data_IF_016756578915
#
_entry.id   IF_016756578915
#
_cell.length_a   1.000
_cell.length_b   1.000
_cell.length_c   1.000
_cell.angle_alpha   90.00
_cell.angle_beta   90.00
_cell.angle_gamma   90.00
#
_symmetry.space_group_name_H-M   'P 1'
#
loop_
_entity.id
_entity.type
_entity.pdbx_description
1 polymer ?
#
# COMPACT_ATOMS: atom_id res chain seq x y z
N UNK A 1 -1.00 19.99 27.00
CA UNK A 1 -0.60 18.72 26.14
C UNK A 1 -0.37 18.22 26.19
N UNK A 2 -1.02 16.67 26.74
CA UNK A 2 -0.21 15.30 26.80
C UNK A 2 0.43 14.37 26.02
N UNK A 3 1.18 13.92 25.62
CA UNK A 3 1.76 12.92 24.96
C UNK A 3 1.98 11.77 24.78
N UNK A 4 1.15 10.83 23.68
CA UNK A 4 0.94 9.04 23.89
C UNK A 4 2.21 8.82 22.69
N UNK A 5 2.44 7.83 22.80
CA UNK A 5 3.04 7.07 22.23
C UNK A 5 2.49 5.60 21.84
N UNK A 6 2.47 4.88 20.85
CA UNK A 6 2.24 4.21 20.11
C UNK A 6 3.02 3.00 19.46
N UNK A 7 3.15 1.84 19.60
CA UNK A 7 3.69 0.80 18.95
C UNK A 7 2.81 0.21 17.83
N UNK A 8 3.44 0.18 16.32
CA UNK A 8 2.73 -0.41 15.83
C UNK A 8 3.69 -1.54 15.04
N UNK A 9 3.07 -2.89 15.50
CA UNK A 9 3.65 -4.21 14.96
C UNK A 9 3.07 -4.01 13.36
N UNK A 10 3.67 -4.49 12.49
CA UNK A 10 3.33 -4.81 10.94
C UNK A 10 2.99 -6.41 11.02
N UNK A 11 2.17 -6.88 10.78
CA UNK A 11 1.53 -8.30 10.14
C UNK A 11 2.68 -8.69 9.21
N UNK A 12 2.87 -7.76 8.22
CA UNK A 12 3.32 -8.42 7.07
C UNK A 12 4.32 -6.86 6.98
N UNK A 13 5.96 -7.75 6.90
CA UNK A 13 7.03 -6.97 6.78
C UNK A 13 7.09 -6.09 5.75
N UNK A 14 7.39 -4.63 6.32
CA UNK A 14 7.83 -4.02 4.96
C UNK A 14 9.33 -3.52 4.51
N UNK A 15 9.42 -3.42 3.19
CA UNK A 15 11.06 -3.24 2.95
C UNK A 15 11.18 -2.02 2.52
N UNK A 16 12.74 -1.38 3.28
CA UNK A 16 13.10 -0.07 3.54
C UNK A 16 14.00 0.13 2.81
N UNK A 17 14.96 1.32 2.46
CA UNK A 17 16.25 1.05 1.87
C UNK A 17 16.58 1.85 3.39
N UNK A 18 17.84 1.73 3.38
CA UNK A 18 18.67 1.82 5.23
C UNK A 18 18.35 3.62 5.42
N UNK A 19 18.78 3.94 4.39
CA UNK A 19 18.43 5.94 4.36
C UNK A 19 17.41 6.06 5.36
N UNK A 20 15.94 5.67 4.93
CA UNK A 20 14.94 5.57 5.55
C UNK A 20 15.16 5.58 7.14
N UNK A 21 16.11 4.49 7.37
CA UNK A 21 16.06 4.26 8.92
C UNK A 21 16.24 5.23 9.86
N UNK A 22 16.09 5.67 11.22
CA UNK A 22 15.92 6.58 12.02
C UNK A 22 15.09 7.61 11.48
N UNK A 23 14.04 7.74 10.51
CA UNK A 23 13.36 8.71 10.38
C UNK A 23 12.00 8.83 10.94
N UNK A 24 11.71 10.22 10.85
CA UNK A 24 10.29 10.23 11.00
C UNK A 24 9.12 10.89 10.10
N UNK A 25 8.09 10.21 9.60
CA UNK A 25 7.02 10.87 8.78
C UNK A 25 5.54 11.34 9.62
N UNK A 26 5.46 12.38 9.06
CA UNK A 26 4.19 13.17 9.53
C UNK A 26 2.77 12.10 8.69
N UNK A 27 2.34 11.97 9.75
CA UNK A 27 0.59 11.03 9.30
C UNK A 27 -0.37 11.79 9.76
N UNK A 28 -1.34 10.89 9.88
CA UNK A 28 -3.46 11.24 10.48
C UNK A 28 -3.87 10.03 10.40
N UNK A 29 -4.72 10.03 11.91
CA UNK A 29 -5.65 8.62 12.08
C UNK A 29 -7.02 9.41 12.54
N UNK A 30 -7.71 9.58 11.39
CA UNK A 30 -9.06 10.36 12.09
C UNK A 30 -9.00 11.62 12.20
N UNK A 31 -8.08 12.63 11.63
CA UNK A 31 -8.07 14.07 11.89
C UNK A 31 -6.82 14.05 13.30
N UNK A 32 -6.65 13.33 14.00
CA UNK A 32 -5.13 13.13 14.54
C UNK A 32 -3.81 12.92 14.24
N UNK A 33 -2.80 13.90 14.15
CA UNK A 33 -1.91 14.04 13.40
C UNK A 33 -1.06 12.63 14.18
N UNK A 34 -0.36 12.29 13.77
CA UNK A 34 0.81 11.70 13.97
C UNK A 34 1.57 11.78 13.30
N UNK A 35 3.10 11.23 14.30
CA UNK A 35 4.82 11.36 13.93
C UNK A 35 4.64 9.54 13.78
N UNK A 36 5.09 9.05 12.37
CA UNK A 36 5.68 7.53 12.72
C UNK A 36 7.13 7.72 12.69
N UNK A 37 7.41 7.00 13.78
CA UNK A 37 9.25 6.76 13.45
C UNK A 37 9.55 5.21 13.30
N UNK A 38 10.71 4.94 11.85
CA UNK A 38 11.48 3.97 11.45
C UNK A 38 12.47 3.79 12.55
N UNK A 39 12.32 2.41 12.90
CA UNK A 39 13.55 1.66 13.97
C UNK A 39 14.98 2.40 13.27
N UNK A 40 15.79 2.32 14.31
CA UNK A 40 17.26 2.99 14.00
C UNK A 40 18.03 1.76 14.25
N UNK A 41 19.07 2.00 12.79
CA UNK A 41 20.20 1.09 12.50
C UNK A 41 21.65 1.13 13.29
N UNK A 42 21.85 -0.12 14.07
CA UNK A 42 23.04 0.17 14.94
C UNK A 42 24.35 -0.83 14.60
N UNK A 43 25.53 -0.52 13.52
CA UNK A 43 26.40 -1.13 13.40
C UNK A 43 27.21 -1.54 14.77
N UNK A 44 27.44 -2.82 14.63
CA UNK A 44 28.28 -3.70 16.05
C UNK A 44 29.18 -4.38 15.60
N UNK A 45 30.35 -3.89 16.12
CA UNK A 45 31.40 -4.31 15.95
C UNK A 45 31.92 -5.84 17.17
N UNK A 46 31.86 -7.25 16.25
CA UNK A 46 31.89 -8.14 16.80
C UNK A 46 33.17 -8.44 16.92
N UNK A 47 33.39 -9.68 17.94
CA UNK A 47 34.74 -10.32 18.64
C UNK A 47 35.40 -11.05 16.90
N UNK A 48 36.48 -10.55 17.00
CA UNK A 48 37.44 -10.80 15.11
C UNK A 48 37.45 -9.56 14.68
N UNK A 49 36.74 -8.49 14.62
CA UNK A 49 36.44 -7.37 13.91
C UNK A 49 35.78 -7.25 12.92
N UNK A 50 34.62 -8.37 12.80
CA UNK A 50 33.46 -8.45 11.83
C UNK A 50 32.66 -7.27 11.87
N UNK A 51 31.63 -6.74 11.24
CA UNK A 51 30.65 -5.66 11.20
C UNK A 51 29.28 -6.80 11.69
N UNK A 52 28.16 -6.23 12.14
CA UNK A 52 27.06 -6.87 12.09
C UNK A 52 26.29 -5.34 12.21
N UNK A 53 24.87 -5.53 11.35
CA UNK A 53 23.88 -4.69 11.88
C UNK A 53 22.38 -5.24 12.88
N UNK A 54 22.51 -4.37 13.47
CA UNK A 54 20.45 -4.46 14.55
C UNK A 54 20.17 -3.62 13.91
N UNK A 55 18.78 -4.27 14.16
CA UNK A 55 17.93 -2.73 14.41
C UNK A 55 17.73 -2.60 15.62
N UNK A 56 17.39 -1.09 16.13
CA UNK A 56 16.69 -1.23 17.88
C UNK A 56 15.84 -0.09 17.09
N UNK A 57 15.24 -0.19 18.50
CA UNK A 57 14.20 0.73 18.84
C UNK A 57 14.49 2.13 18.49
N UNK A 58 13.72 2.88 17.48
CA UNK A 58 13.68 4.31 17.44
C UNK A 58 13.85 5.58 18.75
N UNK A 59 14.56 6.03 18.76
CA UNK A 59 15.64 6.47 20.11
C UNK A 59 14.48 7.71 20.31
N UNK A 60 13.18 7.78 20.20
CA UNK A 60 12.39 8.40 21.04
C UNK A 60 11.39 7.54 21.59
N UNK A 61 11.26 5.67 21.26
CA UNK A 61 10.76 4.76 21.75
C UNK A 61 11.26 4.51 23.06
N UNK A 62 9.87 4.99 24.40
CA UNK A 62 9.80 4.04 25.72
C UNK A 62 9.79 2.39 25.50
N UNK A 63 9.52 1.69 24.43
CA UNK A 63 9.63 -0.08 24.23
C UNK A 63 10.74 -0.49 24.58
N UNK A 64 11.35 -0.14 25.82
CA UNK A 64 12.88 -1.26 26.00
C UNK A 64 12.75 -2.51 25.72
N UNK A 65 11.57 -3.87 26.12
CA UNK A 65 11.16 -4.88 26.21
C UNK A 65 10.92 -5.19 24.94
N UNK A 66 10.47 -4.35 23.50
CA UNK A 66 10.53 -4.61 22.68
C UNK A 66 11.58 -4.75 21.75
N UNK A 67 11.75 -6.30 21.08
CA UNK A 67 13.12 -6.20 20.20
C UNK A 67 13.39 -6.99 18.78
N UNK A 68 12.08 -6.90 18.40
CA UNK A 68 11.30 -7.66 16.91
C UNK A 68 11.18 -6.18 16.00
N UNK A 69 12.19 -5.26 16.13
CA UNK A 69 12.20 -4.34 15.23
C UNK A 69 12.45 -4.64 13.58
N UNK A 70 13.09 -5.45 12.96
CA UNK A 70 13.34 -6.03 11.93
C UNK A 70 14.43 -6.80 11.75
N UNK A 71 15.14 -6.12 10.12
CA UNK A 71 16.57 -7.41 9.93
C UNK A 71 16.95 -6.55 9.07
N UNK A 72 18.36 -6.00 9.01
CA UNK A 72 19.07 -5.91 7.77
C UNK A 72 19.12 -6.85 6.84
N UNK A 73 18.80 -6.71 5.68
CA UNK A 73 18.66 -8.01 4.42
C UNK A 73 19.87 -7.79 3.76
N UNK A 74 20.41 -6.39 3.30
CA UNK A 74 21.43 -6.20 2.16
C UNK A 74 22.30 -5.23 2.96
N UNK A 75 23.61 -4.74 2.71
CA UNK A 75 24.65 -3.61 2.82
C UNK A 75 25.44 -3.83 1.63
N UNK A 76 25.84 -2.93 1.51
CA UNK A 76 27.14 -2.80 0.77
C UNK A 76 28.89 -3.28 1.44
N UNK A 77 29.46 -3.74 1.09
CA UNK A 77 30.28 -4.35 1.56
C UNK A 77 31.64 -3.50 1.04
N UNK A 78 31.30 -2.69 -0.42
CA UNK A 78 31.88 -1.93 -1.37
C UNK A 78 32.42 -0.24 -0.45
N UNK A 79 31.45 0.00 0.52
CA UNK A 79 31.82 1.12 1.11
C UNK A 79 32.40 0.90 1.72
N UNK A 80 33.66 2.26 2.30
CA UNK A 80 34.22 2.33 2.95
C UNK A 80 33.71 2.82 5.05
N UNK A 81 31.97 3.16 4.60
CA UNK A 81 31.28 3.17 5.39
C UNK A 81 30.29 1.81 5.46
N UNK A 82 30.49 0.70 5.90
CA UNK A 82 29.72 -0.58 5.39
C UNK A 82 28.21 0.55 5.70
N UNK A 83 27.25 0.44 4.92
CA UNK A 83 25.86 0.59 5.20
C UNK A 83 24.63 -0.46 4.65
N UNK A 84 24.21 -0.29 5.87
CA UNK A 84 22.87 -0.79 5.35
C UNK A 84 22.30 -0.15 4.27
N UNK A 85 21.89 -1.19 2.97
CA UNK A 85 21.05 -0.66 1.97
C UNK A 85 19.45 -1.09 2.00
N UNK A 86 19.40 -2.21 2.61
CA UNK A 86 17.81 -2.94 2.19
C UNK A 86 17.49 -3.58 3.39
N UNK A 87 16.34 -2.89 4.52
CA UNK A 87 16.05 -3.39 5.88
C UNK A 87 14.74 -3.59 5.40
N UNK A 88 13.97 -4.67 6.18
CA UNK A 88 12.84 -5.80 6.82
C UNK A 88 12.71 -4.67 7.73
N UNK A 89 11.70 -4.00 7.77
CA UNK A 89 10.74 -3.38 9.13
C UNK A 89 9.37 -4.23 9.46
N UNK A 90 9.76 -4.48 10.67
CA UNK A 90 8.81 -4.99 11.95
C UNK A 90 7.51 -4.52 12.30
N UNK A 91 7.95 -3.20 12.83
CA UNK A 91 7.25 -2.70 13.48
C UNK A 91 7.69 -1.10 13.60
N UNK A 92 7.08 0.00 13.92
CA UNK A 92 7.41 1.30 13.85
C UNK A 92 6.25 2.16 15.35
N UNK A 93 7.23 2.81 16.03
CA UNK A 93 6.65 3.47 16.56
C UNK A 93 5.66 5.05 16.09
N UNK A 94 4.53 5.45 16.36
CA UNK A 94 3.97 6.68 16.60
C UNK A 94 3.82 7.53 17.81
N UNK A 95 3.63 8.60 17.59
CA UNK A 95 3.69 9.73 18.73
C UNK A 95 2.54 10.77 18.37
N UNK A 96 1.63 10.91 19.02
CA UNK A 96 0.71 12.07 18.85
C UNK A 96 1.01 12.89 20.39
N UNK A 97 0.35 14.08 19.84
CA UNK A 97 0.21 15.36 20.97
C UNK A 97 -1.14 15.72 21.05
N UNK A 98 -1.93 15.60 22.22
CA UNK A 98 -3.32 16.10 22.05
C UNK A 98 -3.80 16.93 23.24
N UNK A 99 -4.27 17.83 23.30
CA UNK A 99 -4.97 18.47 23.95
C UNK A 99 -5.57 17.83 25.69
N UNK A 100 -5.45 17.69 26.84
CA UNK A 100 -6.05 17.47 28.01
C UNK A 100 -7.63 17.29 27.63
N UNK A 101 -8.17 18.39 27.40
CA UNK A 101 -9.45 18.25 27.47
C UNK A 101 -10.40 16.99 26.78
N UNK A 102 -9.51 16.66 25.26
CA UNK A 102 -9.58 16.09 24.25
C UNK A 102 -9.25 14.82 24.69
N UNK A 103 -8.39 14.07 25.41
CA UNK A 103 -7.18 13.07 25.67
C UNK A 103 -8.18 12.08 25.47
N UNK A 104 -9.39 11.76 25.68
CA UNK A 104 -10.13 10.56 25.69
C UNK A 104 -11.16 9.87 24.45
N UNK A 105 -11.61 11.17 23.65
CA UNK A 105 -11.81 11.26 22.20
C UNK A 105 -10.61 11.04 21.20
N UNK A 106 -9.69 11.86 21.28
CA UNK A 106 -8.74 11.53 20.37
C UNK A 106 -8.36 9.62 20.66
N UNK A 107 -7.58 9.48 21.57
CA UNK A 107 -7.26 8.30 22.42
C UNK A 107 -8.45 7.14 21.61
N UNK A 108 -9.83 7.10 21.28
CA UNK A 108 -10.49 6.35 20.98
C UNK A 108 -10.52 6.47 19.51
N UNK A 109 -10.64 7.80 18.82
CA UNK A 109 -10.26 7.75 17.37
C UNK A 109 -9.34 6.74 16.87
N UNK A 110 -7.69 7.19 17.75
CA UNK A 110 -6.56 6.26 17.18
C UNK A 110 -6.68 4.93 17.76
N UNK A 111 -7.35 4.41 18.74
CA UNK A 111 -7.45 3.13 18.79
C UNK A 111 -8.73 2.59 17.53
N UNK A 112 -9.58 3.28 17.40
CA UNK A 112 -10.22 2.52 16.41
C UNK A 112 -10.07 2.84 15.24
N UNK A 113 -9.22 3.50 14.77
CA UNK A 113 -8.72 3.73 13.63
C UNK A 113 -7.55 3.48 13.18
N UNK A 114 -6.56 2.60 13.61
CA UNK A 114 -4.86 1.97 13.71
C UNK A 114 -5.16 1.08 12.86
N UNK A 115 -6.37 0.48 12.88
CA UNK A 115 -6.33 -0.87 12.28
C UNK A 115 -6.99 -0.21 10.32
N UNK A 116 -7.51 0.70 10.32
CA UNK A 116 -7.96 1.13 8.88
C UNK A 116 -6.55 1.81 8.22
N UNK A 117 -5.70 2.11 9.46
CA UNK A 117 -4.66 3.36 8.87
C UNK A 117 -3.41 2.46 8.47
N UNK A 118 -3.54 0.74 9.04
CA UNK A 118 -2.44 -0.54 8.66
C UNK A 118 -2.87 -0.43 7.76
N UNK A 119 -4.30 -1.04 6.98
CA UNK A 119 -4.88 -1.74 6.13
C UNK A 119 -4.63 -0.76 4.71
N UNK A 120 -4.61 0.62 4.91
CA UNK A 120 -4.93 1.59 3.57
C UNK A 120 -3.21 1.45 3.80
N UNK A 121 -2.37 1.52 4.46
CA UNK A 121 -0.60 1.78 4.59
C UNK A 121 -0.26 0.52 3.31
N UNK A 122 -0.95 -0.95 3.55
CA UNK A 122 -0.67 -1.93 3.04
C UNK A 122 -1.08 -2.09 1.77
N UNK A 123 -2.36 -1.47 1.61
CA UNK A 123 -2.92 -1.12 -0.06
C UNK A 123 -2.12 -0.53 -0.87
N UNK A 124 -1.41 0.84 -0.19
CA UNK A 124 -0.82 1.66 -1.04
C UNK A 124 0.25 1.54 -1.09
N UNK A 125 0.98 0.31 -0.49
CA UNK A 125 2.47 -0.54 -0.68
C UNK A 125 1.78 -1.39 -1.55
N UNK A 126 1.05 -1.94 -1.74
CA UNK A 126 0.71 -3.10 -3.00
C UNK A 126 0.22 -2.36 -3.92
N UNK A 127 -0.42 -1.17 -4.38
CA UNK A 127 -0.66 -0.79 -6.10
C UNK A 127 0.82 0.45 -6.31
N UNK A 128 1.62 0.66 -5.07
CA UNK A 128 2.76 1.07 -5.87
C UNK A 128 4.11 -0.06 -5.86
N UNK A 129 3.55 -1.48 -5.77
CA UNK A 129 4.28 -2.30 -6.75
C UNK A 129 5.44 -2.64 -5.38
N UNK A 130 5.11 -2.16 -4.02
CA UNK A 130 5.99 -2.21 -3.01
C UNK A 130 6.17 -3.51 -2.43
N UNK A 131 7.19 -4.33 -1.94
CA UNK A 131 6.83 -5.62 -1.53
C UNK A 131 6.18 -5.84 -0.11
N UNK A 132 5.57 -6.61 0.17
CA UNK A 132 4.96 -6.69 1.49
C UNK A 132 4.99 -8.52 1.52
N UNK A 133 5.46 -8.40 2.64
CA UNK A 133 5.21 -10.32 2.77
C UNK A 133 3.95 -10.91 2.99
N UNK A 134 3.98 -12.04 2.24
CA UNK A 134 2.75 -13.19 2.63
C UNK A 134 1.19 -12.08 2.84
N UNK A 135 1.03 -11.42 2.04
CA UNK A 135 -0.58 -10.39 1.99
C UNK A 135 -1.63 -11.59 1.66
N UNK A 136 -2.65 -11.96 2.61
CA UNK A 136 -4.05 -12.41 1.81
C UNK A 136 -4.93 -11.14 1.36
N UNK A 137 -6.11 -11.89 0.41
CA UNK A 137 -7.10 -11.14 0.82
C UNK A 137 -7.89 -10.27 1.98
N UNK A 138 -7.88 -11.37 2.63
CA UNK A 138 -8.66 -10.99 3.73
C UNK A 138 -7.60 -9.91 4.98
N UNK A 139 -6.02 -9.84 4.57
CA UNK A 139 -5.48 -8.29 4.82
C UNK A 139 -6.00 -7.13 4.83
N UNK A 140 -6.67 -6.87 3.32
CA UNK A 140 -7.23 -5.70 2.99
C UNK A 140 -8.73 -5.39 3.30
N UNK A 141 -9.22 -6.19 4.25
CA UNK A 141 -10.77 -6.53 4.45
C UNK A 141 -11.27 -6.06 5.92
N UNK A 142 -10.42 -5.82 6.21
CA UNK A 142 -10.32 -5.35 8.45
C UNK A 142 -11.36 -4.52 8.52
N UNK A 143 -12.35 -4.89 8.93
CA UNK A 143 -13.13 -4.33 9.72
C UNK A 143 -12.65 -3.03 11.03
N UNK A 144 -13.48 -2.12 10.75
CA UNK A 144 -13.48 -1.25 12.24
C UNK A 144 -13.41 -2.17 14.16
N UNK A 145 -11.96 -2.16 14.30
CA UNK A 145 -12.14 -2.87 15.63
C UNK A 145 -11.02 -3.10 16.41
N UNK A 146 -11.20 -3.04 17.54
CA UNK A 146 -9.96 -2.81 18.50
C UNK A 146 -8.45 -3.80 18.05
N UNK A 147 -7.76 -2.87 17.70
CA UNK A 147 -6.32 -3.68 16.99
C UNK A 147 -5.59 -4.41 18.05
N UNK A 148 -5.45 -5.85 18.42
CA UNK A 148 -4.63 -6.96 19.23
C UNK A 148 -3.00 -6.19 19.17
N UNK A 149 -2.69 -5.33 17.68
CA UNK A 149 -1.28 -5.13 17.15
C UNK A 149 -0.69 -4.10 18.02
N UNK A 150 -1.58 -3.23 18.60
CA UNK A 150 -1.26 -1.97 18.89
C UNK A 150 -0.81 -1.53 20.69
N UNK A 151 -0.26 -1.58 20.82
CA UNK A 151 0.70 -1.06 22.65
C UNK A 151 0.14 0.83 22.55
N UNK A 152 -0.22 1.06 22.92
CA UNK A 152 -0.40 2.78 23.59
C UNK A 152 0.25 2.83 24.75
N UNK A 153 0.81 3.90 25.01
CA UNK A 153 1.23 4.63 26.55
C UNK A 153 1.30 5.99 26.59
N UNK A 154 0.86 6.22 27.64
CA UNK A 154 0.75 7.38 27.99
C UNK A 154 2.28 7.73 28.64
N UNK A 155 3.17 8.29 27.74
CA UNK A 155 4.32 8.93 27.90
C UNK A 155 4.66 10.05 29.35
N UNK A 156 3.76 10.33 29.91
CA UNK A 156 3.80 11.28 31.08
C UNK A 156 3.76 10.55 32.38
N UNK A 157 2.80 9.52 32.20
CA UNK A 157 2.53 8.18 33.76
C UNK A 157 3.07 7.14 33.25
N UNK A 158 3.62 6.43 32.14
CA UNK A 158 3.84 5.16 31.76
C UNK A 158 3.39 4.34 32.17
N UNK A 159 1.77 4.60 31.45
CA UNK A 159 0.97 4.01 32.01
C UNK A 159 0.43 2.98 30.41
N UNK A 160 0.35 1.87 30.37
CA UNK A 160 -0.58 1.08 29.29
C UNK A 160 -1.79 0.91 29.13
N UNK A 161 -2.10 1.72 28.01
CA UNK A 161 -3.62 1.59 27.62
C UNK A 161 -4.36 0.52 27.09
N UNK A 162 -3.66 -0.05 25.80
CA UNK A 162 -4.36 -1.27 25.91
C UNK A 162 -3.04 -2.71 25.52
N UNK A 163 -3.83 -3.92 25.31
CA UNK A 163 -2.98 -5.02 24.96
C UNK A 163 -3.53 -6.11 24.17
N UNK A 164 -2.69 -6.51 23.34
CA UNK A 164 -2.47 -8.05 22.89
C UNK A 164 -2.10 -8.29 21.59
N UNK A 165 -1.34 -9.75 21.50
CA UNK A 165 -0.47 -10.16 21.13
C UNK A 165 -0.25 -11.13 19.79
N UNK A 166 0.91 -10.95 19.06
CA UNK A 166 1.60 -11.54 18.18
C UNK A 166 1.55 -12.86 17.26
N UNK A 167 2.30 -13.17 16.29
CA UNK A 167 2.67 -14.05 15.53
C UNK A 167 3.88 -13.85 14.24
N UNK A 168 4.73 -14.90 14.01
CA UNK A 168 6.19 -15.33 13.03
C UNK A 168 5.81 -15.72 11.87
N UNK A 169 6.83 -14.83 10.97
CA UNK A 169 6.69 -15.63 9.35
C UNK A 169 7.86 -15.47 8.81
N UNK A 170 8.14 -16.66 7.84
CA UNK A 170 9.80 -16.58 6.78
C UNK A 170 9.73 -15.81 5.80
N UNK A 171 10.92 -15.54 5.19
CA UNK A 171 10.96 -14.85 4.08
C UNK A 171 12.02 -15.19 3.07
N UNK A 172 11.81 -15.09 1.83
CA UNK A 172 12.34 -14.75 0.52
C UNK A 172 13.73 -13.47 0.34
N UNK A 173 14.39 -13.81 -0.48
CA UNK A 173 15.52 -12.12 -1.03
C UNK A 173 14.92 -11.94 -1.95
N UNK A 174 15.14 -10.61 -1.70
CA UNK A 174 14.04 -9.59 -2.96
C UNK A 174 15.16 -8.88 -3.55
N UNK A 175 14.86 -7.77 -4.56
CA UNK A 175 15.69 -7.06 -4.88
C UNK A 175 15.61 -5.65 -4.69
N UNK A 176 16.79 -5.11 -4.48
CA UNK A 176 16.84 -3.58 -3.94
C UNK A 176 15.78 -2.58 -4.41
N UNK A 177 15.71 -3.08 -5.66
CA UNK A 177 14.83 -1.92 -6.24
C UNK A 177 13.43 -1.79 -6.27
N UNK A 178 13.28 -3.24 -5.47
CA UNK A 178 11.75 -2.70 -5.27
C UNK A 178 11.69 -2.18 -3.08
N UNK A 179 12.79 -2.03 -2.68
CA UNK A 179 12.77 -1.30 -1.51
C UNK A 179 12.00 -0.08 -1.31
N UNK A 180 11.23 0.62 -0.56
CA UNK A 180 10.62 1.92 -0.37
C UNK A 180 11.89 2.66 -0.11
N UNK A 181 11.95 3.49 -1.11
CA UNK A 181 12.86 4.77 -0.72
C UNK A 181 12.12 6.05 0.35
N UNK A 182 12.85 7.06 0.34
CA UNK A 182 12.70 8.35 1.51
C UNK A 182 11.28 8.82 1.16
N UNK A 183 11.80 9.13 -0.20
CA UNK A 183 10.18 9.71 -0.63
C UNK A 183 9.43 9.48 -0.72
N UNK A 184 9.13 7.85 -1.02
CA UNK A 184 7.72 7.36 -1.01
C UNK A 184 7.49 6.82 -0.14
N UNK A 185 8.54 6.59 1.25
CA UNK A 185 7.58 6.72 2.99
C UNK A 185 7.14 8.03 2.87
N UNK A 186 7.50 9.15 2.77
CA UNK A 186 7.32 10.42 2.83
C UNK A 186 5.53 10.63 1.96
N UNK A 187 5.72 10.06 0.84
CA UNK A 187 4.01 9.83 -0.16
C UNK A 187 3.31 9.22 0.55
N UNK A 188 3.47 7.91 0.82
CA UNK A 188 2.75 7.14 1.56
C UNK A 188 2.21 7.44 2.55
N UNK A 189 3.17 7.52 3.41
CA UNK A 189 2.53 8.28 5.24
C UNK A 189 1.67 9.81 5.12
N UNK A 190 1.68 10.68 4.44
CA UNK A 190 1.22 11.66 3.91
C UNK A 190 0.15 11.25 3.14
N UNK A 191 -0.36 10.36 2.39
CA UNK A 191 -1.33 10.17 1.96
C UNK A 191 -2.11 9.08 2.79
N UNK A 192 -2.43 8.50 3.46
CA UNK A 192 -3.24 7.60 4.59
C UNK A 192 -4.14 8.56 5.13
N UNK A 193 -5.45 8.28 5.20
CA UNK A 193 -6.33 9.22 5.60
C UNK A 193 -7.59 8.53 5.63
N UNK A 194 -7.81 7.59 7.02
CA UNK A 194 -8.73 6.74 7.20
C UNK A 194 -10.39 7.02 7.00
N UNK A 195 -10.66 8.36 6.73
CA UNK A 195 -12.11 8.88 5.92
C UNK A 195 -12.30 8.52 4.77
N UNK A 196 -11.47 8.48 4.00
CA UNK A 196 -11.21 8.09 2.61
C UNK A 196 -11.40 6.42 2.43
N UNK A 197 -11.86 6.06 1.34
CA UNK A 197 -11.90 4.66 0.60
C UNK A 197 -11.57 4.40 -0.58
N UNK A 198 -10.80 3.62 -0.55
CA UNK A 198 -10.09 3.05 -2.05
C UNK A 198 -11.22 3.39 -3.46
N UNK A 199 -10.73 3.86 -4.25
CA UNK A 199 -12.07 4.10 -5.26
C UNK A 199 -12.54 2.77 -5.72
N UNK A 200 -13.31 2.71 -6.31
CA UNK A 200 -13.70 1.25 -7.05
C UNK A 200 -12.72 0.52 -8.18
N UNK A 201 -12.17 1.66 -8.91
CA UNK A 201 -11.27 1.08 -10.03
C UNK A 201 -9.99 0.33 -9.41
N UNK A 202 -9.61 0.88 -8.60
CA UNK A 202 -8.08 0.48 -7.83
C UNK A 202 -8.88 -0.52 -7.16
N UNK A 203 -9.65 -0.79 -6.31
CA UNK A 203 -10.06 -1.63 -5.50
C UNK A 203 -9.79 -2.67 -6.18
N UNK A 204 -10.77 -3.04 -7.45
CA UNK A 204 -10.48 -3.85 -8.67
C UNK A 204 -9.21 -3.99 -9.02
N UNK A 205 -8.36 -3.35 -9.65
CA UNK A 205 -6.77 -3.37 -9.18
C UNK A 205 -5.75 -4.44 -8.33
N UNK A 206 -6.07 -3.78 -7.14
CA UNK A 206 -5.84 -4.24 -5.88
C UNK A 206 -5.91 -5.50 -5.74
N UNK A 207 -7.17 -5.82 -5.96
CA UNK A 207 -7.66 -7.46 -5.80
C UNK A 207 -7.38 -8.47 -7.42
N UNK A 208 -6.83 -7.47 -8.34
CA UNK A 208 -5.92 -8.34 -9.59
C UNK A 208 -4.52 -8.70 -9.12
N UNK A 209 -3.80 -7.75 -8.20
CA UNK A 209 -2.43 -8.17 -7.85
C UNK A 209 -2.52 -8.80 -6.95
N UNK A 210 -3.63 -9.03 -6.32
CA UNK A 210 -3.43 -10.30 -5.01
C UNK A 210 -3.70 -11.53 -5.94
N UNK A 211 -4.95 -11.57 -6.58
CA UNK A 211 -4.94 -12.85 -7.20
C UNK A 211 -3.50 -13.32 -8.35
N UNK A 212 -2.88 -11.74 -8.86
CA UNK A 212 -1.45 -12.37 -9.52
C UNK A 212 -0.56 -12.83 -8.62
N UNK A 213 -0.15 -12.86 -7.50
CA UNK A 213 0.54 -12.83 -6.53
C UNK A 213 0.05 -14.65 -5.86
N UNK A 214 -1.28 -14.94 -6.23
CA UNK A 214 -1.53 -16.28 -5.73
C UNK A 214 -1.24 -17.18 -6.99
N UNK A 215 -0.63 -16.83 -8.16
CA UNK A 215 -0.79 -17.11 -9.33
C UNK A 215 -1.94 -17.83 -10.19
N UNK A 216 -2.93 -16.82 -9.77
CA UNK A 216 -4.28 -17.22 -10.23
C UNK A 216 -4.08 -16.06 -11.77
N UNK A 217 -3.64 -16.06 -12.57
CA UNK A 217 -3.26 -14.97 -14.00
C UNK A 217 -4.06 -14.77 -14.25
N UNK A 218 -5.43 -15.59 -14.96
CA UNK A 218 -6.71 -16.02 -15.19
C UNK A 218 -7.70 -14.68 -14.40
N UNK A 219 -7.97 -15.04 -13.33
CA UNK A 219 -8.64 -14.16 -12.26
C UNK A 219 -8.10 -12.91 -12.12
N UNK A 220 -6.53 -12.68 -11.87
CA UNK A 220 -6.11 -11.41 -12.11
C UNK A 220 -6.09 -10.36 -13.28
N UNK A 221 -6.33 -11.51 -14.69
CA UNK A 221 -6.57 -10.49 -15.54
C UNK A 221 -8.12 -10.10 -15.95
N UNK A 222 -9.01 -10.50 -15.34
CA UNK A 222 -10.30 -10.43 -15.37
C UNK A 222 -10.71 -8.86 -14.53
N UNK A 223 -10.00 -9.05 -13.35
CA UNK A 223 -10.26 -8.15 -12.40
C UNK A 223 -9.35 -7.00 -12.90
N UNK A 224 -8.39 -6.95 -13.31
CA UNK A 224 -7.68 -5.73 -13.88
C UNK A 224 -8.43 -5.31 -15.24
N UNK A 225 -8.99 -5.99 -16.01
CA UNK A 225 -9.73 -5.64 -16.98
C UNK A 225 -11.13 -4.99 -16.44
N UNK A 226 -11.66 -5.52 -15.41
CA UNK A 226 -12.63 -4.62 -14.57
C UNK A 226 -12.52 -3.03 -14.26
N UNK A 227 -11.17 -3.17 -13.42
CA UNK A 227 -10.69 -2.25 -13.06
C UNK A 227 -10.69 -0.88 -14.10
N UNK A 228 -9.91 -1.40 -15.59
CA UNK A 228 -10.09 -0.37 -16.56
C UNK A 228 -11.06 -0.19 -17.42
N UNK A 229 -12.25 -1.11 -17.56
CA UNK A 229 -13.80 -0.85 -17.94
C UNK A 229 -14.26 0.60 -16.64
N UNK A 230 -14.42 0.54 -15.87
CA UNK A 230 -14.75 0.74 -14.57
C UNK A 230 -14.30 2.63 -15.06
N UNK A 231 -13.19 2.43 -15.32
CA UNK A 231 -11.85 4.03 -15.19
C UNK A 231 -12.69 4.52 -16.78
N UNK A 232 -12.50 3.54 -17.89
CA UNK A 232 -12.92 4.17 -19.41
C UNK A 232 -13.98 4.74 -19.24
N UNK A 233 -15.43 3.94 -18.80
CA UNK A 233 -16.74 4.10 -18.70
C UNK A 233 -16.90 5.67 -17.99
N UNK A 234 -16.03 5.75 -16.36
CA UNK A 234 -16.17 7.21 -15.65
C UNK A 234 -15.74 8.32 -16.58
N UNK A 235 -14.50 7.82 -17.25
CA UNK A 235 -14.00 8.85 -18.05
C UNK A 235 -14.62 9.50 -19.62
N UNK A 236 -15.53 8.22 -20.21
CA UNK A 236 -16.26 8.37 -20.74
C UNK A 236 -17.44 9.34 -20.32
N UNK A 237 -18.26 9.29 -19.06
CA UNK A 237 -19.54 10.14 -18.43
C UNK A 237 -18.94 11.94 -18.58
N UNK A 238 -17.64 11.61 -17.37
CA UNK A 238 -17.11 13.18 -17.23
C UNK A 238 -17.07 14.01 -18.62
N UNK A 239 -17.03 13.15 -19.99
CA UNK A 239 -16.92 13.73 -20.96
C UNK A 239 -17.94 14.52 -21.75
N UNK A 240 -18.87 13.28 -21.11
CA UNK A 240 -20.44 13.62 -22.23
C UNK A 240 -21.01 14.39 -21.33
N UNK A 241 -20.88 14.34 -20.25
CA UNK A 241 -21.25 15.32 -19.10
C UNK A 241 -21.07 16.86 -19.45
N UNK A 242 -19.53 17.24 -19.78
CA UNK A 242 -19.20 18.43 -20.32
C UNK A 242 -19.90 18.75 -21.64
N UNK A 243 -20.52 18.08 -22.58
CA UNK A 243 -20.71 17.93 -24.09
C UNK A 243 -22.31 17.89 -23.69
N UNK A 244 -23.17 17.90 -22.80
CA UNK A 244 -24.35 17.84 -22.42
C UNK A 244 -25.17 16.46 -22.94
N UNK A 245 -24.35 15.49 -23.56
CA UNK A 245 -24.60 14.36 -23.97
C UNK A 245 -25.10 13.64 -22.91
N UNK A 246 -26.34 12.69 -23.22
CA UNK A 246 -26.42 10.96 -22.66
C UNK A 246 -25.40 10.22 -22.66
N UNK A 247 -24.44 10.41 -21.92
CA UNK A 247 -22.89 9.17 -21.87
C UNK A 247 -23.55 7.79 -21.33
N UNK A 248 -24.50 7.44 -20.32
CA UNK A 248 -25.18 6.31 -20.24
C UNK A 248 -25.97 5.68 -20.87
N UNK A 249 -26.79 6.62 -22.24
CA UNK A 249 -27.42 5.95 -23.20
C UNK A 249 -26.71 5.61 -23.88
N UNK A 250 -25.32 6.29 -24.38
CA UNK A 250 -24.54 5.82 -25.31
C UNK A 250 -23.91 4.23 -25.20
N UNK A 251 -22.81 4.19 -23.61
CA UNK A 251 -22.70 3.35 -23.34
C UNK A 251 -23.38 1.81 -23.33
N UNK A 252 -24.65 2.09 -23.07
CA UNK A 252 -25.91 1.25 -23.44
C UNK A 252 -26.27 0.88 -23.95
N UNK A 253 -26.71 1.57 -25.08
CA UNK A 253 -27.28 1.16 -26.43
C UNK A 253 -26.20 0.73 -27.80
N UNK A 254 -24.85 1.43 -27.62
CA UNK A 254 -24.43 1.39 -28.78
C UNK A 254 -22.50 0.87 -28.22
N UNK A 255 -22.15 1.31 -27.19
CA UNK A 255 -21.17 0.48 -26.94
C UNK A 255 -20.66 -0.36 -25.37
N UNK A 256 -21.30 -1.26 -25.16
CA UNK A 256 -21.72 -2.45 -24.35
C UNK A 256 -20.61 -2.93 -24.22
N UNK A 257 -19.65 -3.08 -25.12
CA UNK A 257 -18.07 -3.97 -25.19
C UNK A 257 -17.49 -3.01 -24.08
N UNK A 258 -16.16 -3.77 -23.99
CA UNK A 258 -14.61 -2.67 -23.36
C UNK A 258 -13.75 -2.44 -24.56
N UNK A 259 -14.03 -3.27 -25.78
CA UNK A 259 -13.49 -2.51 -26.90
C UNK A 259 -14.12 -1.58 -27.78
N UNK A 260 -15.61 -1.36 -27.57
CA UNK A 260 -16.03 -0.26 -27.85
C UNK A 260 -16.19 0.70 -26.94
N UNK A 261 -16.05 0.71 -25.89
CA UNK A 261 -15.62 1.83 -24.98
C UNK A 261 -14.28 2.29 -25.69
N UNK A 262 -13.48 1.95 -25.70
CA UNK A 262 -11.89 2.49 -26.00
C UNK A 262 -12.32 3.18 -27.78
N UNK A 263 -13.38 2.57 -28.70
CA UNK A 263 -13.32 3.03 -29.83
C UNK A 263 -14.15 5.02 -29.74
N UNK A 264 -15.39 4.70 -28.45
CA UNK A 264 -16.17 5.87 -28.11
C UNK A 264 -14.89 7.10 -27.50
N UNK A 265 -13.85 6.50 -26.43
CA UNK A 265 -13.07 7.28 -26.23
C UNK A 265 -12.31 8.22 -27.48
N UNK A 266 -12.41 7.99 -29.09
CA UNK A 266 -11.09 8.24 -29.96
C UNK A 266 -12.10 9.04 -30.19
N UNK A 267 -13.85 8.64 -30.22
CA UNK A 267 -14.59 9.63 -30.89
C UNK A 267 -14.93 10.64 -30.04
N UNK A 268 -14.56 10.48 -29.18
CA UNK A 268 -14.73 11.74 -27.93
C UNK A 268 -13.30 12.83 -27.94
N UNK A 269 -12.54 12.61 -28.96
CA UNK A 269 -11.54 13.21 -28.75
C UNK A 269 -10.55 12.90 -27.99
N UNK A 270 -10.45 12.02 -26.58
CA UNK A 270 -10.32 11.37 -25.44
C UNK A 270 -8.56 10.95 -26.03
N UNK A 271 -7.66 10.76 -25.64
CA UNK A 271 -6.62 10.27 -26.32
C UNK A 271 -6.21 8.99 -25.24
N UNK A 272 -6.08 7.98 -25.96
CA UNK A 272 -6.30 6.13 -25.48
C UNK A 272 -4.59 6.60 -24.46
N UNK A 273 -4.55 5.55 -23.35
CA UNK A 273 -3.69 6.23 -22.48
C UNK A 273 -2.59 5.00 -23.30
N UNK A 274 -2.89 3.97 -23.31
CA UNK A 274 -1.99 2.90 -24.05
C UNK A 274 -2.36 3.00 -25.75
N UNK A 275 -0.92 2.70 -26.09
CA UNK A 275 -1.53 2.83 -28.03
C UNK A 275 -1.91 1.47 -28.28
N UNK A 276 -1.99 0.49 -27.91
CA UNK A 276 -3.23 -0.88 -28.65
C UNK A 276 -3.50 -1.54 -27.45
N UNK A 277 -4.75 -0.53 -26.93
CA UNK A 277 -5.68 -1.58 -25.59
C UNK A 277 -6.28 -2.56 -26.02
N UNK A 278 -6.55 -2.99 -27.86
CA UNK A 278 -7.37 -3.66 -28.51
C UNK A 278 -6.37 -5.09 -28.22
N UNK A 279 -5.32 -5.25 -28.12
CA UNK A 279 -4.09 -6.56 -28.07
C UNK A 279 -3.63 -6.18 -26.62
N UNK A 280 -3.69 -5.35 -25.80
CA UNK A 280 -2.78 -5.18 -24.21
C UNK A 280 -3.91 -5.67 -23.50
N UNK A 281 -5.34 -4.98 -23.75
CA UNK A 281 -6.27 -5.73 -22.57
C UNK A 281 -7.62 -6.27 -23.50
N UNK A 282 -8.15 -5.90 -24.00
CA UNK A 282 -9.49 -6.35 -24.73
C UNK A 282 -8.73 -7.90 -25.40
N UNK A 283 -8.07 -8.07 -26.45
CA UNK A 283 -7.98 -9.65 -26.47
C UNK A 283 -7.66 -10.72 -25.51
N UNK A 284 -6.65 -10.32 -24.16
CA UNK A 284 -6.55 -11.13 -23.67
C UNK A 284 -7.55 -11.35 -22.75
N UNK A 285 -8.43 -10.83 -22.20
CA UNK A 285 -9.89 -11.19 -21.56
C UNK A 285 -10.79 -11.51 -22.71
N UNK A 286 -11.21 -11.34 -23.95
CA UNK A 286 -11.96 -12.08 -24.52
C UNK A 286 -11.31 -13.31 -25.04
N UNK A 287 -10.21 -13.87 -25.25
CA UNK A 287 -9.29 -14.70 -24.80
C UNK A 287 -9.96 -15.58 -24.07
N UNK A 288 -9.76 -15.20 -22.76
CA UNK A 288 -10.00 -16.14 -21.28
C UNK A 288 -11.80 -16.42 -21.16
N UNK A 289 -12.54 -14.97 -21.87
CA UNK A 289 -14.20 -15.55 -21.62
C UNK A 289 -14.18 -16.80 -22.44
N UNK A 290 -13.93 -16.90 -23.69
CA UNK A 290 -14.04 -17.44 -25.18
C UNK A 290 -13.25 -18.90 -24.78
N UNK A 291 -12.19 -19.24 -24.39
CA UNK A 291 -11.74 -20.14 -24.09
C UNK A 291 -11.59 -20.51 -22.63
N UNK A 292 -12.24 -21.40 -21.96
CA UNK A 292 -12.36 -21.58 -20.52
C UNK A 292 -10.92 -22.55 -20.39
N UNK A 293 -10.38 -23.47 -20.58
CA UNK A 293 -8.95 -23.79 -20.62
C UNK A 293 -7.87 -23.02 -20.51
N UNK A 294 -7.98 -21.93 -21.14
CA UNK A 294 -6.70 -20.80 -21.52
C UNK A 294 -6.10 -20.27 -20.21
N UNK A 295 -4.68 -20.97 -19.70
CA UNK A 295 -3.56 -20.62 -18.37
C UNK A 295 -2.83 -19.41 -19.06
N UNK A 296 -3.19 -18.48 -18.55
CA UNK A 296 -2.23 -17.11 -19.17
C UNK A 296 -0.77 -17.61 -18.38
N UNK A 297 0.42 -17.43 -18.94
CA UNK A 297 1.37 -17.06 -17.79
C UNK A 297 1.51 -15.83 -17.33
N UNK A 298 2.45 -15.77 -16.42
CA UNK A 298 2.77 -14.75 -15.34
C UNK A 298 3.15 -13.40 -16.40
N UNK A 299 4.38 -14.31 -17.25
CA UNK A 299 4.38 -12.61 -18.47
C UNK A 299 2.60 -12.05 -19.26
N UNK A 300 2.51 -12.53 -19.38
CA UNK A 300 0.92 -12.54 -20.23
C UNK A 300 0.46 -11.57 -19.44
N UNK A 301 0.30 -12.15 -18.12
CA UNK A 301 -0.34 -11.67 -16.86
C UNK A 301 0.08 -9.99 -16.71
N UNK A 302 1.61 -10.05 -16.30
CA UNK A 302 2.07 -8.65 -16.13
C UNK A 302 1.91 -7.80 -16.59
N UNK A 303 1.80 -8.13 -18.26
CA UNK A 303 1.64 -7.68 -19.49
C UNK A 303 0.05 -6.54 -19.25
N UNK A 304 -0.92 -7.07 -19.48
CA UNK A 304 -1.97 -6.48 -18.84
C UNK A 304 -2.35 -5.78 -17.86
N UNK A 305 -1.70 -6.40 -16.99
CA UNK A 305 -1.17 -5.30 -15.49
C UNK A 305 -0.72 -4.36 -15.62
N UNK A 306 0.49 -4.63 -16.31
CA UNK A 306 1.02 -2.73 -16.56
C UNK A 306 0.28 -2.12 -17.62
N UNK A 307 -0.33 -2.72 -18.27
CA UNK A 307 -1.62 -1.73 -19.19
C UNK A 307 -2.95 -0.60 -18.64
N UNK A 308 -2.88 -2.06 -17.93
CA UNK A 308 -4.24 -1.69 -17.03
C UNK A 308 -3.79 -0.21 -16.35
N UNK A 309 -2.75 -0.30 -15.28
CA UNK A 309 -2.15 0.52 -14.48
C UNK A 309 -1.80 1.88 -15.10
N UNK A 310 -1.49 1.70 -16.65
CA UNK A 310 -1.42 3.20 -16.98
C UNK A 310 -2.73 3.81 -17.49
N UNK A 311 -3.52 3.22 -17.38
CA UNK A 311 -4.98 3.83 -17.39
C UNK A 311 -5.77 4.42 -16.47
N UNK A 312 -4.99 3.56 -15.24
CA UNK A 312 -5.77 3.98 -13.88
C UNK A 312 -4.43 5.50 -13.26
N UNK A 313 -3.79 5.73 -13.92
CA UNK A 313 -2.50 6.44 -13.56
C UNK A 313 -2.72 7.58 -14.34
N UNK A 314 -2.96 7.64 -15.46
CA UNK A 314 -3.85 8.62 -16.27
C UNK A 314 -5.23 9.27 -16.43
N UNK A 315 -6.53 8.42 -15.83
CA UNK A 315 -7.96 8.63 -15.65
C UNK A 315 -8.42 8.87 -14.40
N UNK A 316 -7.53 8.48 -13.22
CA UNK A 316 -7.69 8.65 -12.09
C UNK A 316 -7.10 9.86 -11.56
N UNK A 317 -7.90 10.80 -10.99
CA UNK A 317 -7.16 11.56 -10.46
C UNK A 317 -6.43 11.49 -8.65
N UNK A 318 -7.55 11.00 -8.03
CA UNK A 318 -7.78 10.51 -7.07
C UNK A 318 -8.10 9.12 -6.08
N UNK A 319 -6.80 8.20 -5.92
CA UNK A 319 -7.07 6.87 -5.72
C UNK A 319 -7.74 6.80 -4.76
N UNK A 320 -8.05 7.56 -3.39
CA UNK A 320 -8.88 7.46 -2.42
C UNK A 320 -9.98 8.20 -2.68
N UNK A 321 -10.92 8.39 -2.34
CA UNK A 321 -12.30 9.17 -2.22
C UNK A 321 -12.99 9.71 -0.80
#
# INVERSE_FOLDING_TARGET
MKKFMGLIRFKHSIFCNGEAMGKCFDSEIGGVTIKVYLPDIVMVKGFGGEYSFNIKAPAVSIYEKFNNWGYVRQWNINSPDLTAVGVEVKAVVFVCEVVESEVENKIAIISRGINLWRTQFYEYCFLCGKPVSDINEDDFWEKEGVSTNVDLIDMDENVRVNMNSGIIIKGRLRDISEFFTMNELVNVFANLNIDKRLCLEYEMFLRALVEMQKENYRYAIMEATTAVELCVTKRIMDECDKLQIDGKGLCDAFYRSLGNRFDLLKVLGINCASKNPSNDIVKPRNDLFHNRNLQPTYLECKKVMDAVRFYLDEYVQDMYL
#
